data_IF_694146150248
#
_entry.id   IF_694146150248
#
_cell.length_a   1.000
_cell.length_b   1.000
_cell.length_c   1.000
_cell.angle_alpha   90.00
_cell.angle_beta   90.00
_cell.angle_gamma   90.00
#
_symmetry.space_group_name_H-M   'P 1'
#
loop_
_entity.id
_entity.type
_entity.pdbx_description
1 polymer ?
#
# COMPACT_ATOMS: atom_id res chain seq x y z
N UNK A 1 13.42 11.41 -12.93
CA UNK A 1 14.65 12.05 -12.04
C UNK A 1 15.73 10.71 -11.82
N UNK A 2 16.86 10.93 -11.47
CA UNK A 2 17.38 9.53 -10.39
C UNK A 2 16.86 9.29 -8.95
N UNK A 3 16.28 8.03 -8.57
CA UNK A 3 15.96 7.73 -7.47
C UNK A 3 16.83 6.72 -6.95
N UNK A 4 17.29 7.12 -5.35
CA UNK A 4 18.13 5.71 -4.84
C UNK A 4 17.13 4.78 -4.06
N UNK A 5 16.92 3.26 -4.37
CA UNK A 5 15.39 3.05 -3.39
C UNK A 5 16.16 1.95 -2.76
N UNK A 6 15.50 1.75 -1.41
CA UNK A 6 15.76 0.61 -0.62
C UNK A 6 16.19 -0.63 -1.13
N UNK A 7 15.13 -1.46 -2.40
CA UNK A 7 15.12 -2.46 -2.77
C UNK A 7 15.80 -3.20 -4.44
N UNK A 8 15.62 -1.42 -5.33
CA UNK A 8 15.62 -1.32 -6.31
C UNK A 8 16.83 -1.04 -6.77
N UNK A 9 17.81 -0.66 -6.26
CA UNK A 9 18.85 0.18 -6.25
C UNK A 9 18.60 1.64 -7.11
N UNK A 10 19.26 2.03 -7.86
CA UNK A 10 19.13 3.40 -8.68
C UNK A 10 17.93 3.46 -9.78
N UNK A 11 16.87 3.78 -9.48
CA UNK A 11 16.21 3.77 -10.60
C UNK A 11 15.89 5.53 -11.08
N UNK A 12 15.50 5.46 -12.69
CA UNK A 12 14.31 6.64 -13.25
C UNK A 12 13.23 6.69 -12.66
N UNK A 13 12.74 7.41 -12.39
CA UNK A 13 11.26 8.07 -12.21
C UNK A 13 10.91 9.63 -12.85
N UNK A 14 9.87 9.47 -13.64
CA UNK A 14 9.71 11.06 -14.17
C UNK A 14 8.59 11.80 -12.80
N UNK A 15 8.33 12.69 -12.86
CA UNK A 15 7.76 13.70 -11.60
C UNK A 15 6.39 13.35 -12.01
N UNK A 16 5.77 12.88 -13.09
CA UNK A 16 4.88 12.34 -13.69
C UNK A 16 3.92 11.23 -12.65
N UNK A 17 5.29 10.21 -12.32
CA UNK A 17 4.74 8.99 -11.74
C UNK A 17 5.05 9.43 -10.04
N UNK A 18 5.34 9.72 -9.55
CA UNK A 18 5.17 10.77 -8.06
C UNK A 18 3.62 10.67 -7.80
N UNK A 19 3.37 10.50 -6.49
CA UNK A 19 1.94 10.33 -5.73
C UNK A 19 2.33 10.51 -4.54
N UNK A 20 1.76 12.21 -4.35
CA UNK A 20 1.13 12.92 -3.13
C UNK A 20 0.88 12.12 -2.27
N UNK A 21 0.79 12.10 -1.25
CA UNK A 21 0.07 11.59 0.25
C UNK A 21 -0.51 13.07 0.70
N UNK A 22 -1.62 13.57 0.05
CA UNK A 22 -2.57 14.41 0.55
C UNK A 22 -3.19 14.13 2.01
N UNK A 23 -3.41 12.94 2.53
CA UNK A 23 -3.45 12.49 3.79
C UNK A 23 -2.17 11.65 4.39
N UNK A 24 -1.95 11.42 5.39
CA UNK A 24 -0.26 11.06 5.62
C UNK A 24 -0.74 9.35 5.43
N UNK A 25 0.84 8.48 5.89
CA UNK A 25 0.59 7.25 6.50
C UNK A 25 1.12 7.60 7.62
N UNK A 26 0.14 6.79 8.43
CA UNK A 26 0.14 7.05 10.04
C UNK A 26 1.41 6.70 10.47
N UNK A 27 2.14 7.28 11.21
CA UNK A 27 3.68 7.21 11.92
C UNK A 27 4.95 7.87 11.02
N UNK A 28 4.44 8.37 9.94
CA UNK A 28 5.25 8.89 8.54
C UNK A 28 4.69 9.88 8.25
N UNK A 29 4.36 10.97 8.94
CA UNK A 29 4.00 12.06 8.39
C UNK A 29 4.36 12.98 7.80
N UNK A 30 5.61 13.34 7.95
CA UNK A 30 6.64 14.22 6.82
C UNK A 30 6.97 13.79 5.91
N UNK A 31 6.34 12.37 5.25
CA UNK A 31 7.09 11.92 3.73
C UNK A 31 5.60 11.64 3.11
N UNK A 32 5.71 12.41 2.16
CA UNK A 32 4.71 12.75 1.22
C UNK A 32 4.56 12.74 0.17
N UNK A 33 6.00 12.23 -0.34
CA UNK A 33 6.12 11.92 -1.78
C UNK A 33 6.74 10.42 -2.17
N UNK A 34 5.99 9.87 -2.95
CA UNK A 34 6.38 8.10 -3.15
C UNK A 34 5.80 8.03 -4.64
N UNK A 35 6.36 6.78 -4.92
CA UNK A 35 6.38 5.76 -6.12
C UNK A 35 6.12 4.79 -6.44
N UNK A 36 5.30 4.29 -6.66
CA UNK A 36 4.84 2.51 -6.95
C UNK A 36 5.92 2.23 -7.84
N UNK A 37 6.55 0.95 -7.21
CA UNK A 37 7.91 0.17 -7.87
C UNK A 37 6.84 -1.59 -7.93
N UNK A 38 6.98 -1.90 -8.96
CA UNK A 38 7.37 -3.56 -9.28
C UNK A 38 7.76 -4.11 -9.24
N UNK A 39 8.24 -5.62 -8.99
CA UNK A 39 8.97 -6.41 -9.07
C UNK A 39 8.53 -7.78 -9.78
N UNK A 40 8.79 -7.74 -11.01
CA UNK A 40 8.17 -9.00 -12.28
C UNK A 40 8.16 -10.56 -11.65
N UNK A 41 9.70 -10.48 -10.72
CA UNK A 41 10.20 -11.58 -10.21
C UNK A 41 9.20 -12.58 -9.09
N UNK A 42 8.20 -11.24 -8.26
CA UNK A 42 8.30 -11.58 -7.36
C UNK A 42 7.24 -11.85 -7.14
N UNK A 43 5.75 -11.40 -7.60
CA UNK A 43 4.14 -11.36 -7.93
C UNK A 43 3.89 -10.05 -8.22
N UNK A 44 2.35 -10.39 -9.08
CA UNK A 44 1.60 -9.12 -9.89
C UNK A 44 0.96 -8.89 -8.92
N UNK A 45 1.04 -9.28 -7.81
CA UNK A 45 -0.13 -9.12 -6.50
C UNK A 45 0.39 -7.83 -5.28
N UNK A 46 2.18 -7.71 -5.16
CA UNK A 46 2.90 -7.04 -4.54
C UNK A 46 3.37 -5.90 -5.16
N UNK A 47 3.51 -4.26 -5.16
CA UNK A 47 3.94 -3.61 -4.83
C UNK A 47 4.28 -2.78 -3.67
N UNK A 48 5.77 -1.86 -4.24
CA UNK A 48 6.56 -1.67 -3.48
C UNK A 48 6.21 0.29 -3.19
N UNK A 49 5.72 0.52 -2.38
CA UNK A 49 5.62 2.09 -2.16
C UNK A 49 6.79 2.92 -1.44
N UNK A 50 7.65 3.24 -2.54
CA UNK A 50 9.07 3.26 -1.91
C UNK A 50 9.22 5.47 -2.17
N UNK A 51 9.24 5.90 -0.91
CA UNK A 51 9.45 6.95 -0.67
C UNK A 51 10.29 7.79 -1.76
N UNK A 52 10.27 8.77 -1.83
CA UNK A 52 11.06 10.02 -2.88
C UNK A 52 12.01 10.53 -2.19
N UNK A 53 11.91 10.63 -0.86
CA UNK A 53 12.42 11.53 0.11
C UNK A 53 13.19 11.07 0.99
N UNK A 54 12.93 9.48 0.97
CA UNK A 54 14.17 8.88 2.11
C UNK A 54 14.30 7.41 1.48
N UNK A 55 15.33 7.17 0.68
CA UNK A 55 16.03 6.12 0.19
C UNK A 55 15.37 4.87 1.13
N UNK A 56 15.32 4.89 2.35
CA UNK A 56 15.62 3.58 3.59
C UNK A 56 13.84 3.26 3.63
N UNK A 57 13.42 4.39 3.27
CA UNK A 57 12.02 4.58 3.53
C UNK A 57 11.02 3.37 1.92
N UNK A 58 10.78 2.36 2.30
CA UNK A 58 9.76 1.25 2.03
C UNK A 58 8.87 0.47 2.14
N UNK A 59 7.31 0.76 2.00
CA UNK A 59 6.67 0.13 2.41
C UNK A 59 6.23 -1.28 1.21
N UNK A 60 5.76 -2.40 1.80
CA UNK A 60 5.38 -3.53 0.91
C UNK A 60 3.79 -3.59 0.94
N UNK A 61 3.47 -3.42 -0.30
CA UNK A 61 2.08 -3.22 -0.40
C UNK A 61 1.23 -4.39 -1.33
N UNK A 62 -0.07 -5.01 -0.79
CA UNK A 62 -0.34 -6.09 -1.93
C UNK A 62 -1.98 -5.76 -2.15
N UNK A 63 -2.60 -6.20 -3.06
CA UNK A 63 -3.77 -6.54 -3.59
C UNK A 63 -4.64 -7.03 -2.71
N UNK A 64 -5.86 -6.57 -2.40
CA UNK A 64 -6.54 -6.95 -0.88
C UNK A 64 -7.22 -8.31 -1.81
N UNK A 65 -7.36 -8.86 -3.36
CA UNK A 65 -8.28 -10.29 -3.44
C UNK A 65 -7.25 -11.06 -3.23
N UNK A 66 -5.88 -11.14 -3.01
CA UNK A 66 -5.17 -12.09 -2.71
C UNK A 66 -5.54 -12.53 -1.12
N UNK A 67 -5.71 -11.65 -0.30
CA UNK A 67 -6.45 -12.06 1.09
C UNK A 67 -7.79 -11.88 1.55
N UNK A 68 -8.93 -11.47 0.63
CA UNK A 68 -10.07 -11.38 0.87
C UNK A 68 -10.68 -11.02 -0.49
N UNK A 69 -12.10 -11.98 -0.47
CA UNK A 69 -12.73 -11.56 -1.58
C UNK A 69 -13.99 -11.67 -1.75
N UNK A 70 -15.14 -10.85 -1.26
CA UNK A 70 -15.11 -9.02 -2.00
C UNK A 70 -14.53 -8.35 -0.81
N UNK A 71 -13.20 -7.14 -1.46
CA UNK A 71 -12.79 -6.10 -0.01
C UNK A 71 -13.33 -4.93 -0.58
N UNK A 72 -14.65 -4.58 -0.09
CA UNK A 72 -15.01 -3.34 -0.89
C UNK A 72 -15.26 -2.70 0.66
N UNK A 73 -14.23 -2.02 0.78
CA UNK A 73 -14.56 -0.60 2.14
C UNK A 73 -14.85 0.63 1.78
N UNK A 74 -15.77 0.56 3.02
CA UNK A 74 -16.33 2.10 2.56
C UNK A 74 -15.88 3.20 3.43
N UNK A 75 -15.77 4.03 2.34
CA UNK A 75 -14.20 4.56 2.81
C UNK A 75 -14.80 5.45 3.15
N UNK A 76 -14.21 6.91 4.69
CA UNK A 76 -14.90 8.10 5.52
C UNK A 76 -14.89 9.02 4.67
N UNK A 77 -15.86 10.01 4.97
CA UNK A 77 -16.42 10.73 4.23
C UNK A 77 -15.13 11.48 3.49
N UNK A 78 -13.93 12.12 4.47
CA UNK A 78 -13.06 12.71 4.51
C UNK A 78 -12.34 12.19 3.15
N UNK A 79 -12.16 10.91 2.76
CA UNK A 79 -11.79 10.47 1.40
C UNK A 79 -11.73 11.08 0.31
N UNK A 80 -12.62 11.90 -0.18
CA UNK A 80 -13.28 12.57 -1.38
C UNK A 80 -12.65 14.09 -1.52
N UNK A 81 -12.44 14.73 -0.05
CA UNK A 81 -11.43 16.24 0.18
C UNK A 81 -10.26 15.76 0.23
N UNK A 82 -9.37 14.74 0.86
CA UNK A 82 -8.12 14.23 0.11
C UNK A 82 -7.59 14.01 -1.49
N UNK A 83 -8.44 12.96 -1.67
CA UNK A 83 -8.58 12.06 -2.60
C UNK A 83 -8.66 12.85 -4.12
N UNK A 84 -9.84 13.97 -3.99
CA UNK A 84 -10.48 14.21 -4.77
C UNK A 84 -11.26 13.35 -5.69
N UNK A 85 -12.18 13.32 -6.31
CA UNK A 85 -13.40 13.12 -7.07
C UNK A 85 -12.53 11.55 -8.11
N UNK A 86 -13.67 10.32 -7.97
CA UNK A 86 -12.62 9.76 -9.05
C UNK A 86 -12.94 7.88 -8.94
N UNK A 87 -12.53 7.20 -9.74
CA UNK A 87 -12.17 5.77 -8.89
C UNK A 87 -10.95 5.86 -8.16
N UNK A 88 -11.13 4.65 -7.34
CA UNK A 88 -10.07 4.22 -6.47
C UNK A 88 -9.63 3.73 -6.26
N UNK A 89 -8.23 2.92 -5.94
CA UNK A 89 -7.22 2.09 -6.05
C UNK A 89 -7.41 1.91 -4.61
N UNK A 90 -7.57 0.56 -4.02
CA UNK A 90 -6.94 0.48 -2.47
C UNK A 90 -5.86 -0.96 -2.44
N UNK A 91 -5.04 -0.98 -1.46
CA UNK A 91 -3.40 -1.37 -1.49
C UNK A 91 -3.78 -1.55 0.21
N UNK A 92 -3.42 -2.93 0.37
CA UNK A 92 -3.34 -3.71 2.08
C UNK A 92 -1.18 -3.28 2.12
N UNK A 93 -1.23 -2.82 3.11
CA UNK A 93 0.08 -2.61 4.25
C UNK A 93 0.22 -4.04 5.02
N UNK A 94 1.59 -4.75 4.52
CA UNK A 94 2.22 -5.73 4.80
C UNK A 94 3.52 -5.26 5.78
N UNK A 95 2.97 -6.35 7.02
CA UNK A 95 3.62 -6.61 7.93
C UNK A 95 5.01 -7.72 7.46
N UNK A 96 5.99 -8.09 7.12
CA UNK A 96 6.89 -8.90 6.78
C UNK A 96 7.21 -9.35 8.04
N UNK A 97 6.90 -10.86 7.99
CA UNK A 97 7.61 -11.61 10.01
C UNK A 97 8.95 -12.44 9.02
N UNK A 98 9.64 -13.10 9.98
CA UNK A 98 10.54 -14.18 9.93
C UNK A 98 9.41 -16.03 10.56
N UNK A 99 9.47 -16.67 10.23
CA UNK A 99 9.81 -17.03 8.88
C UNK A 99 8.19 -16.17 7.81
N UNK A 100 8.56 -15.92 6.61
CA UNK A 100 7.44 -14.83 5.97
C UNK A 100 6.16 -15.60 5.91
N UNK A 101 6.04 -16.75 5.81
CA UNK A 101 4.57 -17.89 6.16
C UNK A 101 3.55 -16.51 7.08
N UNK A 102 4.31 -16.26 8.47
CA UNK A 102 4.09 -15.45 9.06
C UNK A 102 3.15 -13.99 8.74
N UNK A 103 3.56 -13.98 7.89
CA UNK A 103 3.50 -12.14 7.26
C UNK A 103 1.90 -12.02 7.66
N UNK A 104 1.64 -10.75 7.70
CA UNK A 104 0.57 -10.20 7.87
C UNK A 104 0.09 -8.87 6.93
N UNK A 105 -0.99 -8.48 6.98
CA UNK A 105 -1.81 -7.38 6.14
C UNK A 105 -2.79 -6.55 7.19
N UNK A 106 -2.61 -5.23 7.25
CA UNK A 106 -3.81 -4.42 8.06
C UNK A 106 -4.98 -3.75 6.96
N UNK A 107 -6.13 -5.13 7.67
CA UNK A 107 -7.23 -4.42 6.86
C UNK A 107 -7.98 -3.51 7.21
N UNK A 108 -7.74 -2.67 8.43
CA UNK A 108 -8.27 -2.45 8.90
C UNK A 108 -7.83 -0.36 8.51
N UNK A 109 -6.66 -0.46 7.69
CA UNK A 109 -6.27 0.55 7.13
C UNK A 109 -5.44 0.85 6.18
N UNK A 110 -6.22 0.70 5.26
CA UNK A 110 -5.94 0.91 3.44
C UNK A 110 -4.76 1.82 3.19
N UNK A 111 -4.14 1.65 2.25
CA UNK A 111 -3.54 2.82 1.05
C UNK A 111 -4.88 2.91 0.09
N UNK A 112 -5.29 4.11 0.22
CA UNK A 112 -6.15 4.06 -1.23
C UNK A 112 -5.93 5.13 -2.25
N UNK A 113 -5.73 4.94 -3.36
CA UNK A 113 -5.24 6.06 -4.34
C UNK A 113 -5.92 6.44 -5.32
N UNK A 114 -5.72 7.73 -5.96
CA UNK A 114 -6.53 8.37 -7.15
C UNK A 114 -5.74 8.39 -8.30
N UNK A 115 -5.42 7.34 -8.94
CA UNK A 115 -4.74 7.55 -10.00
C UNK A 115 -4.81 8.28 -10.83
N UNK A 116 -5.77 9.04 -11.19
CA UNK A 116 -5.94 10.26 -11.88
C UNK A 116 -5.76 11.34 -11.71
N UNK A 117 -5.77 11.40 -10.06
CA UNK A 117 -4.73 12.55 -9.62
C UNK A 117 -3.55 12.50 -8.98
N UNK A 118 -3.69 11.24 -9.02
CA UNK A 118 -1.85 10.80 -7.84
C UNK A 118 -2.14 11.45 -6.80
N UNK A 119 -3.06 11.14 -6.06
CA UNK A 119 -3.09 11.78 -4.44
C UNK A 119 -3.37 9.75 -3.87
N UNK A 120 -2.94 10.27 -2.74
CA UNK A 120 -2.60 9.23 -1.64
C UNK A 120 -3.36 9.61 -0.58
N UNK A 121 -3.70 8.39 0.41
CA UNK A 121 -4.08 8.45 1.54
C UNK A 121 -3.78 7.25 2.28
N UNK A 122 -3.97 7.05 3.30
CA UNK A 122 -3.67 6.03 4.64
C UNK A 122 -5.23 6.40 4.92
N UNK A 123 -6.70 5.34 5.03
CA UNK A 123 -7.54 5.26 6.20
C UNK A 123 -7.42 4.93 7.31
N UNK A 124 -8.39 4.85 8.30
CA UNK A 124 -8.48 3.82 8.66
C UNK A 124 -10.84 3.49 8.91
N UNK A 125 -10.71 2.74 8.32
CA UNK A 125 -12.18 2.12 8.46
C UNK A 125 -12.99 2.06 9.58
N UNK A 126 -14.58 2.29 9.57
CA UNK A 126 -15.58 2.20 10.60
C UNK A 126 -15.88 0.88 10.61
N UNK A 127 -15.82 -0.60 9.27
CA UNK A 127 -15.18 -1.86 10.16
C UNK A 127 -14.98 -2.52 10.58
N UNK A 128 -15.13 -3.35 11.50
CA UNK A 128 -14.05 -4.11 12.19
C UNK A 128 -13.74 -4.98 11.63
N UNK A 129 -12.35 -4.50 11.13
CA UNK A 129 -11.47 -5.02 10.36
C UNK A 129 -10.19 -5.67 11.42
N UNK A 130 -9.06 -6.59 11.20
CA UNK A 130 -8.50 -6.63 11.68
C UNK A 130 -6.99 -6.20 11.35
N UNK A 131 -6.68 -5.43 12.27
CA UNK A 131 -4.81 -5.03 11.88
C UNK A 131 -3.83 -5.82 11.61
N UNK A 132 -4.56 -7.19 11.92
CA UNK A 132 -2.91 -8.27 11.76
C UNK A 132 -3.94 -9.09 11.60
N UNK A 133 -4.20 -9.52 9.55
CA UNK A 133 -4.76 -10.86 9.34
C UNK A 133 -4.17 -11.24 8.73
N UNK A 134 -3.76 -13.10 8.35
CA UNK A 134 -2.22 -13.59 7.56
C UNK A 134 -2.71 -13.63 6.54
N UNK A 135 -1.48 -13.09 5.42
CA UNK A 135 -1.21 -12.99 4.36
C UNK A 135 -1.31 -13.73 3.32
N UNK A 136 -1.05 -14.94 4.05
CA UNK A 136 -1.22 -16.51 3.35
C UNK A 136 -2.42 -17.24 4.35
N UNK A 137 -3.40 -17.86 3.42
CA UNK A 137 -4.37 -18.74 4.09
C UNK A 137 -3.78 -19.89 4.69
N UNK A 138 -3.75 -20.26 5.64
CA UNK A 138 -3.36 -21.62 6.44
C UNK A 138 -3.81 -22.59 5.03
N UNK A 139 -2.99 -23.35 4.33
CA UNK A 139 -3.87 -24.14 3.81
C UNK A 139 -4.07 -25.35 4.90
N UNK A 140 -5.43 -25.49 5.19
CA UNK A 140 -6.00 -26.61 6.18
C UNK A 140 -4.86 -27.79 6.07
N UNK A 141 -4.69 -28.07 6.80
CA UNK A 141 -3.78 -29.37 7.26
C UNK A 141 -4.48 -30.43 7.48
N UNK A 142 -4.78 -31.14 5.71
CA UNK A 142 -5.28 -31.99 5.81
C UNK A 142 -4.96 -33.46 6.67
N UNK A 143 -5.31 -33.48 7.60
CA UNK A 143 -4.96 -34.70 8.20
C UNK A 143 -6.09 -35.67 8.39
#
# INVERSE_FOLDING_TARGET
MKLSTRDFGVVEVEESEIVTFTGPIFGFESYRRFVFLYQEDVSEHFIWLQSVENPDLCFILVQPSLVMEPYEPQLPAEAQELLGDGDYMCWLLVSIREPFDRSTVNLKSPVVVNPALHRAAQFILDADLPLRHPLFREEESAC
#
